data_IF_315733531524
#
_entry.id   IF_315733531524
#
_cell.length_a   1.000
_cell.length_b   1.000
_cell.length_c   1.000
_cell.angle_alpha   90.00
_cell.angle_beta   90.00
_cell.angle_gamma   90.00
#
_symmetry.space_group_name_H-M   'P 1'
#
loop_
_entity.id
_entity.type
_entity.pdbx_description
1 polymer ?
#
# COMPACT_ATOMS: atom_id res chain seq x y z
N UNK A 1 9.64 18.28 11.10
CA UNK A 1 8.76 18.23 9.85
C UNK A 1 10.25 16.91 9.72
N UNK A 2 10.44 16.16 10.05
CA UNK A 2 11.57 15.63 9.81
C UNK A 2 10.65 14.28 9.22
N UNK A 3 9.26 13.77 9.14
CA UNK A 3 8.69 12.77 8.94
C UNK A 3 8.00 13.20 7.50
N UNK A 4 7.52 14.60 6.95
CA UNK A 4 7.24 14.95 6.06
C UNK A 4 7.12 14.78 4.50
N UNK A 5 8.82 14.80 4.61
CA UNK A 5 9.41 14.36 3.28
C UNK A 5 8.83 12.98 2.59
N UNK A 6 8.76 12.08 3.45
CA UNK A 6 8.08 10.51 3.29
C UNK A 6 6.85 10.71 3.30
N UNK A 7 6.30 11.47 3.91
CA UNK A 7 4.55 11.09 4.16
C UNK A 7 3.58 12.63 4.41
N UNK A 8 3.56 13.54 3.56
CA UNK A 8 2.50 13.45 2.50
C UNK A 8 3.40 13.78 1.52
N UNK A 9 4.45 14.14 0.86
CA UNK A 9 5.23 14.49 0.13
C UNK A 9 5.61 13.19 -0.90
N UNK A 10 6.39 12.14 -0.53
CA UNK A 10 6.69 11.12 -1.17
C UNK A 10 5.72 10.13 -1.50
N UNK A 11 4.37 9.82 -0.58
CA UNK A 11 3.46 8.89 -0.96
C UNK A 11 2.58 9.85 -2.28
N UNK A 12 2.64 11.03 -2.21
CA UNK A 12 1.95 11.34 -3.28
C UNK A 12 2.22 11.51 -4.86
N UNK A 13 3.80 11.73 -4.59
CA UNK A 13 4.12 11.32 -5.44
C UNK A 13 4.52 10.41 -6.06
N UNK A 14 4.49 9.45 -5.23
CA UNK A 14 4.37 8.02 -5.75
C UNK A 14 2.95 7.51 -6.82
N UNK A 15 1.92 8.21 -6.29
CA UNK A 15 0.71 7.96 -6.46
C UNK A 15 0.69 8.90 -8.19
N UNK A 16 1.31 9.93 -8.37
CA UNK A 16 1.16 10.65 -9.51
C UNK A 16 2.45 10.08 -10.58
N UNK A 17 3.26 9.57 -9.69
CA UNK A 17 3.94 8.69 -11.10
C UNK A 17 3.94 7.61 -11.23
N UNK A 18 3.24 6.90 -10.50
CA UNK A 18 2.75 5.43 -10.40
C UNK A 18 1.61 5.55 -11.87
N UNK A 19 0.69 6.47 -11.69
CA UNK A 19 -0.01 6.87 -12.79
C UNK A 19 0.97 7.28 -14.19
N UNK A 20 1.49 8.70 -13.98
CA UNK A 20 1.65 8.92 -15.37
C UNK A 20 2.91 7.78 -15.93
N UNK A 21 3.76 6.72 -15.03
CA UNK A 21 4.67 6.06 -15.64
C UNK A 21 4.16 4.66 -15.82
N UNK A 22 3.21 4.24 -15.22
CA UNK A 22 3.39 2.60 -15.09
C UNK A 22 1.42 2.33 -15.11
N UNK A 23 0.54 3.41 -14.89
CA UNK A 23 -0.90 3.08 -15.31
C UNK A 23 -1.42 2.74 -16.64
N UNK A 24 -0.63 3.37 -17.20
CA UNK A 24 -1.29 2.88 -18.88
C UNK A 24 -0.82 1.39 -19.47
N UNK A 25 0.81 1.36 -18.84
CA UNK A 25 1.42 -0.27 -19.34
C UNK A 25 0.69 -0.89 -18.19
N UNK A 26 0.40 -1.16 -17.23
CA UNK A 26 0.11 -1.65 -16.50
C UNK A 26 -1.60 -2.60 -16.57
N UNK A 27 -2.45 -1.67 -17.15
CA UNK A 27 -3.55 -1.57 -17.84
C UNK A 27 -3.69 -2.36 -18.88
N UNK A 28 -2.59 -1.65 -20.33
CA UNK A 28 -2.59 -2.88 -21.60
C UNK A 28 -1.91 -4.01 -21.34
N UNK A 29 -1.33 -4.34 -20.83
CA UNK A 29 -0.52 -5.58 -20.05
C UNK A 29 -1.58 -6.41 -19.82
N UNK A 30 -2.81 -5.87 -18.90
CA UNK A 30 -3.80 -6.73 -18.34
C UNK A 30 -3.32 -8.02 -17.88
N UNK A 31 -2.44 -8.09 -16.58
CA UNK A 31 -1.77 -8.57 -15.81
C UNK A 31 -2.83 -9.00 -14.19
N UNK A 32 -2.66 -9.89 -13.92
CA UNK A 32 -3.47 -10.25 -12.44
C UNK A 32 -3.07 -9.98 -11.12
N UNK A 33 -1.35 -10.09 -11.15
CA UNK A 33 -0.59 -9.38 -9.96
C UNK A 33 0.47 -8.48 -10.88
N UNK A 34 1.20 -7.60 -9.74
CA UNK A 34 2.46 -6.85 -10.37
C UNK A 34 3.40 -8.28 -10.34
N UNK A 35 3.60 -9.42 -9.60
CA UNK A 35 4.50 -10.70 -10.35
C UNK A 35 4.41 -10.67 -11.65
N UNK A 36 2.97 -10.76 -12.29
CA UNK A 36 3.54 -11.16 -13.52
C UNK A 36 3.85 -10.85 -14.56
N UNK A 37 4.14 -8.79 -14.31
CA UNK A 37 5.09 -8.28 -15.15
C UNK A 37 6.57 -8.71 -15.05
N UNK A 38 7.31 -9.15 -13.76
CA UNK A 38 8.33 -9.40 -13.49
C UNK A 38 8.81 -10.96 -14.32
N UNK A 39 7.52 -11.83 -14.38
CA UNK A 39 7.48 -12.68 -14.90
C UNK A 39 7.76 -12.81 -16.52
N UNK A 40 7.12 -12.23 -17.04
CA UNK A 40 7.02 -11.81 -18.76
C UNK A 40 7.97 -11.20 -18.73
N UNK A 41 8.56 -9.96 -18.11
CA UNK A 41 10.01 -9.39 -18.53
C UNK A 41 11.00 -10.09 -18.40
N UNK A 42 11.18 -10.84 -16.83
CA UNK A 42 12.39 -11.22 -16.83
C UNK A 42 12.63 -13.05 -16.40
N UNK A 43 11.19 -13.90 -16.51
CA UNK A 43 11.01 -14.53 -16.25
C UNK A 43 10.84 -15.18 -14.77
N UNK A 44 10.28 -16.81 -14.60
CA UNK A 44 10.14 -17.14 -13.10
C UNK A 44 11.14 -16.63 -12.00
N UNK A 45 12.33 -17.07 -11.86
CA UNK A 45 13.25 -16.73 -10.99
C UNK A 45 12.79 -15.19 -10.58
N UNK A 46 12.96 -13.91 -11.06
CA UNK A 46 12.48 -12.89 -10.71
C UNK A 46 11.28 -12.71 -10.29
N UNK A 47 10.58 -13.45 -10.78
CA UNK A 47 9.03 -13.13 -10.31
C UNK A 47 8.55 -13.31 -8.86
N UNK A 48 9.28 -14.74 -8.49
CA UNK A 48 9.75 -15.47 -7.24
C UNK A 48 10.02 -14.26 -6.05
N UNK A 49 11.32 -14.04 -6.61
CA UNK A 49 11.91 -13.28 -5.73
C UNK A 49 11.20 -11.71 -5.61
N UNK A 50 10.85 -10.62 -6.54
CA UNK A 50 10.40 -10.07 -6.21
C UNK A 50 9.14 -9.74 -5.27
N UNK A 51 8.16 -11.08 -6.11
CA UNK A 51 6.97 -11.25 -5.28
C UNK A 51 7.35 -11.43 -3.61
N UNK A 52 8.07 -12.47 -3.40
CA UNK A 52 8.35 -12.49 -1.89
C UNK A 52 9.31 -10.89 -1.76
N UNK A 53 9.83 -10.77 -1.94
CA UNK A 53 9.99 -9.09 -0.92
C UNK A 53 9.05 -8.17 -1.03
N UNK A 54 7.77 -8.05 -2.38
CA UNK A 54 6.55 -7.42 -2.14
C UNK A 54 5.86 -8.03 -1.06
N UNK A 55 5.47 -9.31 -0.96
CA UNK A 55 4.75 -10.26 0.12
C UNK A 55 5.64 -9.67 1.72
N UNK A 56 6.85 -9.77 1.61
CA UNK A 56 7.68 -9.68 2.86
C UNK A 56 7.27 -8.10 3.08
N UNK A 57 7.52 -7.13 2.56
CA UNK A 57 7.24 -5.72 2.67
C UNK A 57 5.67 -5.36 3.54
N UNK A 58 5.10 -6.26 3.27
CA UNK A 58 3.54 -5.89 3.67
C UNK A 58 3.22 -6.59 5.12
N UNK A 59 3.96 -7.18 5.61
CA UNK A 59 4.13 -7.77 7.20
C UNK A 59 4.65 -6.50 7.90
N UNK A 60 5.20 -5.20 7.50
CA UNK A 60 5.50 -4.19 8.32
C UNK A 60 4.54 -3.50 8.03
N UNK A 61 3.56 -3.51 7.02
CA UNK A 61 2.38 -2.45 6.99
C UNK A 61 1.17 -3.35 7.50
N UNK A 62 0.90 -4.54 7.51
CA UNK A 62 0.06 -5.06 8.17
C UNK A 62 -0.39 -4.80 9.31
N UNK A 63 1.64 -5.34 10.14
CA UNK A 63 1.49 -5.16 11.26
C UNK A 63 1.49 -3.76 12.18
N UNK A 64 1.73 -2.58 11.31
CA UNK A 64 1.35 -1.34 11.84
C UNK A 64 -0.30 -0.76 11.86
N UNK A 65 -1.19 -1.15 10.57
CA UNK A 65 -2.73 -1.66 10.67
C UNK A 65 -3.36 -2.17 11.76
N UNK A 66 -2.39 -3.31 12.20
CA UNK A 66 -3.09 -4.21 13.49
C UNK A 66 -2.33 -3.46 15.00
N UNK A 67 -1.43 -2.61 14.88
CA UNK A 67 -1.14 -2.04 15.95
C UNK A 67 -2.02 -0.90 15.94
N UNK A 68 -2.30 -0.53 15.25
CA UNK A 68 -2.90 1.22 15.24
C UNK A 68 -4.85 1.00 15.39
N UNK A 69 -5.02 -0.43 15.20
CA UNK A 69 -6.68 -0.77 15.57
C UNK A 69 -6.49 -1.15 17.16
N UNK A 70 -5.54 -2.44 17.60
CA UNK A 70 -5.25 -2.55 19.07
C UNK A 70 -5.09 -1.15 19.83
N UNK A 71 -4.79 0.22 19.28
CA UNK A 71 -4.35 1.53 19.63
C UNK A 71 -5.56 1.87 20.19
N UNK A 72 -6.77 1.39 18.91
CA UNK A 72 -7.92 2.53 19.37
C UNK A 72 -8.85 1.11 20.14
N UNK A 73 -9.03 0.07 20.37
CA UNK A 73 -9.60 -0.88 21.10
C UNK A 73 -8.68 -0.32 22.48
N UNK A 74 -7.76 -0.08 22.89
CA UNK A 74 -7.17 0.00 24.09
C UNK A 74 -7.76 1.62 24.58
N UNK A 75 -7.21 2.37 23.68
CA UNK A 75 -7.60 3.60 24.57
C UNK A 75 -9.04 3.48 24.76
N UNK A 76 -10.31 2.90 23.75
CA UNK A 76 -11.94 3.39 23.98
C UNK A 76 -12.37 2.35 24.80
N UNK A 77 -11.51 1.60 25.62
CA UNK A 77 -11.56 0.79 26.58
C UNK A 77 -11.32 1.10 27.77
N UNK A 78 -10.69 2.42 27.59
CA UNK A 78 -10.00 3.15 28.88
C UNK A 78 -9.10 2.75 30.06
N UNK A 79 -8.07 2.01 28.92
CA UNK A 79 -7.09 0.53 29.07
C UNK A 79 -7.31 -0.42 30.13
N UNK A 80 -8.88 -0.58 30.10
CA UNK A 80 -9.35 -1.76 30.97
C UNK A 80 -8.86 -3.08 29.81
N UNK A 81 -8.75 -3.10 28.23
CA UNK A 81 -7.98 -4.08 27.83
C UNK A 81 -6.58 -3.79 27.31
N UNK A 82 -5.68 -4.74 28.00
CA UNK A 82 -4.17 -4.13 27.47
C UNK A 82 -3.85 -4.29 26.05
N UNK A 83 -2.47 -3.59 25.62
CA UNK A 83 -2.61 -3.04 24.38
C UNK A 83 -2.18 -4.37 23.42
N UNK A 84 -1.50 -5.46 23.95
CA UNK A 84 -1.66 -6.78 23.20
C UNK A 84 -2.53 -7.64 23.00
N UNK A 85 -3.08 -7.30 23.85
CA UNK A 85 -4.72 -8.46 23.91
C UNK A 85 -5.84 -7.51 23.07
N UNK A 86 -5.68 -6.12 22.79
CA UNK A 86 -6.13 -5.19 21.59
C UNK A 86 -5.66 -5.74 21.02
N UNK A 87 -4.45 -5.54 20.40
CA UNK A 87 -4.13 -5.36 19.00
C UNK A 87 -4.35 -7.43 18.55
N UNK A 88 -4.40 -8.27 19.18
CA UNK A 88 -5.06 -9.75 19.38
C UNK A 88 -6.23 -9.84 18.81
N UNK A 89 -7.24 -9.15 19.38
CA UNK A 89 -8.76 -8.68 19.21
C UNK A 89 -9.15 -8.07 17.74
N UNK A 90 -8.26 -6.83 17.39
CA UNK A 90 -8.22 -6.21 16.08
C UNK A 90 -7.65 -7.26 14.89
N UNK A 91 -6.44 -8.22 15.12
CA UNK A 91 -5.95 -8.95 14.04
C UNK A 91 -7.39 -9.83 13.57
N UNK A 92 -8.34 -10.37 14.84
CA UNK A 92 -9.00 -11.49 14.88
C UNK A 92 -10.50 -10.65 13.85
N UNK A 93 -10.90 -9.33 14.32
CA UNK A 93 -11.67 -8.59 13.85
C UNK A 93 -11.63 -8.47 12.14
N UNK A 94 -9.89 -7.56 11.84
CA UNK A 94 -9.37 -7.74 10.43
C UNK A 94 -9.32 -8.95 9.70
N UNK A 95 -8.81 -10.35 10.01
CA UNK A 95 -9.72 -11.44 9.34
C UNK A 95 -10.91 -11.74 8.91
N UNK A 96 -11.92 -11.45 9.87
CA UNK A 96 -13.00 -11.83 9.99
C UNK A 96 -13.32 -11.07 8.44
N UNK A 97 -13.49 -9.63 8.79
CA UNK A 97 -13.49 -8.87 7.75
C UNK A 97 -13.04 -9.26 6.64
N UNK A 98 -11.98 -9.44 6.69
CA UNK A 98 -11.57 -9.82 4.81
C UNK A 98 -11.70 -10.95 4.47
N UNK A 99 -11.78 -11.97 4.90
CA UNK A 99 -12.01 -13.30 4.21
C UNK A 99 -13.49 -13.35 4.11
N UNK A 100 -14.43 -12.58 4.48
CA UNK A 100 -16.18 -12.51 4.03
C UNK A 100 -16.21 -11.27 3.44
N UNK A 101 -15.52 -10.07 2.89
CA UNK A 101 -15.53 -9.11 2.22
C UNK A 101 -15.30 -9.23 0.73
N UNK A 102 -14.12 -10.07 0.56
CA UNK A 102 -13.55 -9.79 -0.72
C UNK A 102 -13.09 -8.66 -1.46
N UNK A 103 -13.16 -8.40 -2.60
CA UNK A 103 -12.70 -7.29 -3.27
C UNK A 103 -13.27 -6.04 -3.64
N UNK A 104 -14.37 -6.48 -4.19
CA UNK A 104 -15.99 -5.50 -4.82
C UNK A 104 -16.57 -5.08 -3.05
N UNK A 105 -16.72 -6.20 -2.49
CA UNK A 105 -17.25 -5.01 -0.57
C UNK A 105 -16.37 -4.40 -0.11
N UNK A 106 -14.84 -4.53 -0.41
CA UNK A 106 -13.80 -3.78 -0.09
C UNK A 106 -13.82 -2.15 -0.57
N UNK A 107 -13.94 -2.47 -2.12
CA UNK A 107 -14.07 -1.22 -3.06
C UNK A 107 -15.22 -0.23 -2.62
N UNK A 108 -16.69 -0.96 -2.16
CA UNK A 108 -17.66 -0.03 -2.06
C UNK A 108 -17.27 0.47 -0.64
N UNK A 109 -16.99 -0.15 0.46
CA UNK A 109 -16.99 0.11 2.15
C UNK A 109 -15.84 1.32 1.66
N UNK A 110 -14.44 0.96 0.89
CA UNK A 110 -13.60 1.93 0.60
C UNK A 110 -14.24 3.39 0.32
N UNK A 111 -14.81 3.43 -0.42
CA UNK A 111 -15.86 4.56 -1.18
C UNK A 111 -16.83 5.45 0.27
N UNK A 112 -17.62 4.79 0.85
CA UNK A 112 -18.19 5.32 2.06
C UNK A 112 -17.14 5.96 3.06
N UNK A 113 -16.46 4.88 3.44
CA UNK A 113 -15.09 5.48 4.83
C UNK A 113 -14.32 5.89 4.10
N UNK A 114 -14.00 6.32 2.87
CA UNK A 114 -13.43 7.87 2.71
C UNK A 114 -14.44 9.04 2.72
N UNK A 115 -15.64 9.01 2.73
CA UNK A 115 -16.45 9.91 2.94
C UNK A 115 -16.38 10.53 4.21
N UNK A 116 -16.39 8.94 5.11
CA UNK A 116 -16.69 9.49 6.67
C UNK A 116 -14.74 9.94 7.05
N UNK A 117 -13.77 9.57 7.08
CA UNK A 117 -12.93 10.27 6.79
C UNK A 117 -12.76 11.38 6.69
N UNK A 118 -12.81 11.84 5.87
CA UNK A 118 -13.00 13.65 4.93
C UNK A 118 -13.92 14.33 5.90
N UNK A 119 -14.89 13.44 6.41
CA UNK A 119 -15.92 14.50 6.76
C UNK A 119 -15.58 14.81 8.75
N UNK A 120 -14.95 14.00 9.54
CA UNK A 120 -15.00 13.57 10.44
C UNK A 120 -13.08 13.96 10.79
N UNK A 121 -12.61 13.79 10.03
CA UNK A 121 -11.14 14.18 10.48
C UNK A 121 -11.38 16.05 10.41
N UNK A 122 -11.93 16.45 8.76
CA UNK A 122 -12.48 17.71 8.92
C UNK A 122 -12.89 18.65 10.34
N UNK A 123 -14.00 17.89 10.55
CA UNK A 123 -14.62 18.42 12.05
C UNK A 123 -14.11 18.37 13.36
N UNK A 124 -12.97 17.29 13.45
CA UNK A 124 -12.17 17.18 14.56
C UNK A 124 -11.04 18.54 14.25
N UNK A 125 -10.31 18.69 12.80
CA UNK A 125 -9.83 19.90 12.64
C UNK A 125 -10.05 20.74 13.37
N UNK A 126 -11.37 21.10 13.04
CA UNK A 126 -11.86 22.78 13.12
C UNK A 126 -11.88 22.74 14.77
N UNK A 127 -12.66 21.60 15.58
CA UNK A 127 -12.73 21.84 16.95
C UNK A 127 -11.57 21.81 17.58
N UNK A 128 -10.35 20.91 17.42
CA UNK A 128 -9.28 21.20 17.74
C UNK A 128 -8.44 22.46 17.74
N UNK A 129 -8.32 22.88 16.51
CA UNK A 129 -8.00 24.23 16.08
C UNK A 129 -8.80 25.73 17.22
N UNK A 130 -9.84 25.02 16.91
CA UNK A 130 -10.91 26.15 18.39
C UNK A 130 -10.35 25.77 19.85
N UNK A 131 -10.09 24.64 20.08
CA UNK A 131 -9.33 24.77 21.39
C UNK A 131 -7.98 24.96 22.04
N UNK A 132 -7.38 25.40 20.17
CA UNK A 132 -5.73 25.39 20.44
C UNK A 132 -5.69 27.08 20.31
N UNK A 133 -7.51 27.82 20.19
CA UNK A 133 -7.13 29.43 20.24
C UNK A 133 -7.45 29.66 18.62
N UNK A 134 -8.13 28.80 17.75
CA UNK A 134 -8.30 29.58 16.23
C UNK A 134 -7.38 28.99 15.64
N UNK A 135 -7.57 28.16 14.10
CA UNK A 135 -6.75 27.76 13.12
C UNK A 135 -5.96 28.83 12.61
N UNK A 136 -6.29 30.48 12.98
CA UNK A 136 -4.83 31.44 12.39
C UNK A 136 -3.84 31.10 13.60
N UNK A 137 -3.90 30.88 15.13
CA UNK A 137 -3.24 31.19 15.81
C UNK A 137 -2.43 29.92 15.57
N UNK A 138 -2.72 28.84 15.42
CA UNK A 138 -2.18 27.58 14.89
C UNK A 138 -0.91 27.38 13.68
N UNK A 139 -1.59 28.43 13.03
CA UNK A 139 -0.77 28.63 12.21
C UNK A 139 0.17 29.62 11.76
N UNK A 140 0.38 30.65 13.04
CA UNK A 140 1.04 31.67 13.28
C UNK A 140 2.16 30.90 14.19
N UNK A 141 1.68 30.03 15.33
CA UNK A 141 2.76 29.37 16.09
C UNK A 141 3.57 28.71 14.89
N UNK A 142 3.15 27.66 14.10
CA UNK A 142 3.61 27.00 13.15
C UNK A 142 4.89 27.48 12.90
N UNK A 143 4.52 28.78 12.14
CA UNK A 143 5.58 29.45 11.10
C UNK A 143 6.39 29.80 12.07
N UNK A 144 6.18 30.69 13.47
CA UNK A 144 6.80 31.16 14.46
C UNK A 144 7.93 30.16 14.56
N UNK A 145 7.65 28.65 15.25
CA UNK A 145 8.16 27.20 15.10
C UNK A 145 9.05 26.84 14.13
N UNK A 146 8.87 27.72 13.05
CA UNK A 146 9.55 26.83 11.93
C UNK A 146 9.32 26.17 11.20
N UNK A 147 8.01 25.21 11.66
CA UNK A 147 7.60 24.15 11.21
C UNK A 147 6.84 24.13 9.79
N UNK A 148 6.56 25.33 9.35
CA UNK A 148 5.96 25.08 7.51
C UNK A 148 7.48 25.21 6.99
N UNK A 149 8.47 25.71 7.49
CA UNK A 149 9.55 25.47 6.72
C UNK A 149 10.47 24.05 6.61
N UNK A 150 10.21 24.06 4.83
CA UNK A 150 10.48 22.77 4.14
C UNK A 150 12.13 22.49 4.01
N UNK A 151 12.56 22.98 4.19
CA UNK A 151 14.36 23.46 4.37
C UNK A 151 14.57 23.91 4.87
N UNK A 152 15.00 23.67 6.10
CA UNK A 152 15.48 24.24 7.18
C UNK A 152 16.91 24.89 6.71
N UNK A 153 17.14 26.43 7.48
CA UNK A 153 18.59 27.03 6.58
C UNK A 153 19.64 26.16 7.80
N UNK A 154 19.52 25.20 8.62
CA UNK A 154 20.60 24.45 9.24
C UNK A 154 20.76 23.26 8.95
N UNK A 155 20.48 22.79 7.30
CA UNK A 155 20.73 21.74 6.71
C UNK A 155 21.64 21.61 6.38
N UNK A 156 22.51 20.04 6.96
CA UNK A 156 23.56 19.66 7.00
C UNK A 156 23.55 18.51 5.45
N UNK A 157 24.61 17.90 5.44
CA UNK A 157 24.22 17.12 4.63
C UNK A 157 23.70 15.46 4.63
N UNK A 158 23.70 15.52 6.06
CA UNK A 158 23.51 14.10 6.69
C UNK A 158 21.48 14.50 6.68
N UNK A 159 21.18 15.46 7.26
CA UNK A 159 19.86 15.93 7.11
C UNK A 159 19.43 16.04 5.82
N UNK A 160 19.91 16.34 4.73
CA UNK A 160 19.23 16.03 3.46
C UNK A 160 19.71 14.66 2.77
N UNK A 161 20.64 13.92 3.25
CA UNK A 161 20.50 12.22 2.77
C UNK A 161 19.34 11.74 3.59
N UNK A 162 18.95 11.99 5.02
CA UNK A 162 17.95 11.58 5.86
C UNK A 162 16.50 11.67 4.98
N UNK A 163 16.53 12.80 5.00
CA UNK A 163 15.25 13.21 3.90
C UNK A 163 14.95 12.77 2.55
N UNK A 164 16.19 12.71 2.02
CA UNK A 164 15.98 11.84 0.81
C UNK A 164 15.69 10.57 0.83
N UNK A 165 16.39 9.58 1.65
CA UNK A 165 16.12 8.45 2.27
C UNK A 165 14.71 8.44 2.69
N UNK A 166 14.15 9.40 3.60
CA UNK A 166 12.62 8.91 3.55
C UNK A 166 11.56 9.45 2.42
N UNK A 167 11.71 10.10 1.43
CA UNK A 167 11.35 10.80 0.26
C UNK A 167 11.89 9.55 -0.48
N UNK A 168 12.37 9.36 -0.90
CA UNK A 168 12.28 8.06 -2.10
C UNK A 168 11.79 6.94 -1.79
N UNK A 169 11.83 6.53 -0.12
CA UNK A 169 11.05 5.09 0.25
C UNK A 169 10.09 5.39 -0.15
N UNK A 170 8.94 6.26 0.64
CA UNK A 170 7.59 6.51 0.44
C UNK A 170 7.49 6.69 -1.37
N UNK A 171 8.28 7.33 -2.28
CA UNK A 171 7.76 7.81 -3.36
C UNK A 171 8.06 7.02 -4.46
N UNK A 172 9.40 6.02 -4.29
CA UNK A 172 9.45 4.98 -5.17
C UNK A 172 9.31 3.42 -4.68
N UNK A 173 9.49 3.16 -3.35
CA UNK A 173 9.34 1.99 -2.72
C UNK A 173 7.98 1.61 -2.64
N UNK A 174 7.04 2.60 -2.58
CA UNK A 174 5.35 2.09 -2.56
C UNK A 174 4.53 1.78 -4.36
N UNK A 175 5.77 2.22 -5.12
CA UNK A 175 5.28 1.99 -6.47
C UNK A 175 5.03 0.67 -6.97
N UNK A 176 6.14 -0.17 -6.68
CA UNK A 176 5.92 -1.53 -6.82
C UNK A 176 5.05 -2.34 -5.69
N UNK A 177 3.79 -2.16 -5.09
CA UNK A 177 3.25 -2.47 -4.34
C UNK A 177 1.87 -3.43 -5.35
N UNK A 178 1.46 -4.49 -4.59
CA UNK A 178 0.21 -4.70 -5.25
C UNK A 178 -0.69 -4.56 -5.38
N UNK A 179 -1.53 -3.58 -4.67
CA UNK A 179 -2.60 -2.53 -4.32
C UNK A 179 -2.58 -1.76 -4.77
N UNK A 180 -1.78 -1.26 -5.19
CA UNK A 180 -1.29 0.11 -6.05
C UNK A 180 -1.57 -0.23 -7.64
N UNK A 181 -1.06 -1.32 -8.07
CA UNK A 181 -1.08 -2.08 -9.26
C UNK A 181 -2.44 -2.58 -9.29
N UNK A 182 -3.32 -3.72 -7.93
CA UNK A 182 -4.40 -3.82 -8.32
C UNK A 182 -5.50 -2.75 -8.90
N UNK A 183 -5.60 -1.50 -8.22
CA UNK A 183 -6.41 -0.50 -8.67
C UNK A 183 -6.17 -0.10 -9.53
N UNK A 184 -5.10 0.72 -10.16
CA UNK A 184 -5.29 1.16 -11.66
C UNK A 184 -5.39 -0.49 -13.08
N UNK A 185 -4.97 -1.40 -12.45
CA UNK A 185 -5.92 -2.28 -13.13
C UNK A 185 -7.28 -3.00 -13.23
N UNK A 186 -8.02 -2.74 -12.39
CA UNK A 186 -9.49 -2.82 -11.89
C UNK A 186 -10.33 -1.85 -12.35
N UNK A 187 -9.02 -0.59 -13.08
CA UNK A 187 -10.61 0.78 -13.57
C UNK A 187 -11.03 0.41 -14.52
N UNK A 188 -12.05 1.10 -14.86
CA UNK A 188 -13.41 1.29 -16.04
C UNK A 188 -12.24 1.27 -17.53
N UNK A 189 -11.05 1.56 -17.75
CA UNK A 189 -10.64 2.09 -19.19
C UNK A 189 -9.15 2.62 -18.12
N UNK A 190 -8.21 2.53 -19.98
CA UNK A 190 -7.40 3.01 -19.15
C UNK A 190 -7.05 4.75 -18.90
N UNK A 191 -8.29 5.79 -19.30
CA UNK A 191 -8.18 7.24 -18.90
C UNK A 191 -8.46 7.18 -17.52
N UNK A 192 -9.44 6.16 -17.37
CA UNK A 192 -9.97 6.01 -16.19
C UNK A 192 -8.75 5.55 -15.04
N UNK A 193 -7.84 4.72 -15.00
CA UNK A 193 -6.34 4.21 -14.51
C UNK A 193 -5.51 5.37 -14.43
N UNK A 194 -5.10 6.37 -15.07
CA UNK A 194 -4.54 7.00 -15.04
C UNK A 194 -5.08 8.53 -14.69
N UNK A 195 -6.17 8.98 -14.86
CA UNK A 195 -6.93 10.32 -14.36
C UNK A 195 -7.24 10.16 -12.74
N UNK A 196 -7.97 8.69 -12.89
CA UNK A 196 -8.50 8.54 -11.00
C UNK A 196 -6.87 8.18 -10.60
N UNK A 197 -6.10 8.02 -10.70
CA UNK A 197 -5.05 7.73 -9.90
C UNK A 197 -3.97 9.21 -9.63
N UNK A 198 -4.13 10.09 -10.84
CA UNK A 198 -3.13 11.71 -10.46
C UNK A 198 -4.52 12.00 -9.65
N UNK A 199 -5.65 11.82 -9.70
CA UNK A 199 -6.81 13.01 -9.11
C UNK A 199 -6.63 12.30 -7.44
N UNK A 200 -6.59 10.71 -7.12
CA UNK A 200 -6.14 10.56 -5.90
C UNK A 200 -5.21 10.83 -5.64
N UNK A 201 -3.96 10.53 -5.86
CA UNK A 201 -2.86 11.69 -5.61
C UNK A 201 -2.79 13.04 -4.94
N UNK A 202 -3.54 13.89 -5.97
CA UNK A 202 -3.82 15.36 -5.55
C UNK A 202 -4.32 15.48 -4.21
N UNK A 203 -5.94 14.48 -4.20
CA UNK A 203 -6.72 14.79 -2.88
C UNK A 203 -6.40 13.92 -1.60
N UNK A 204 -5.61 13.04 -2.04
CA UNK A 204 -4.23 12.63 -1.15
C UNK A 204 -3.22 13.74 -0.68
N UNK A 205 -3.10 14.34 -1.36
CA UNK A 205 -1.48 15.43 -1.02
C UNK A 205 -2.02 16.64 -0.15
N UNK A 206 -3.49 17.09 -0.19
CA UNK A 206 -4.29 18.34 0.21
C UNK A 206 -4.87 17.88 1.49
N UNK A 207 -5.56 16.49 1.19
CA UNK A 207 -5.75 16.21 2.67
C UNK A 207 -5.12 15.30 3.64
N UNK A 208 -3.42 15.11 3.48
CA UNK A 208 -3.05 14.49 4.70
C UNK A 208 -2.24 15.61 5.35
N UNK A 209 -2.34 17.09 5.07
CA UNK A 209 -2.14 17.74 6.22
C UNK A 209 -3.22 18.39 7.21
N UNK A 210 -4.45 17.64 6.98
CA UNK A 210 -5.55 17.89 7.84
C UNK A 210 -4.83 17.25 9.32
N UNK A 211 -4.49 15.76 9.30
CA UNK A 211 -3.97 15.00 10.86
C UNK A 211 -2.95 15.73 10.95
N UNK A 212 -2.29 16.33 10.31
CA UNK A 212 -0.88 16.90 10.23
C UNK A 212 -1.21 18.32 11.57
N UNK A 213 -2.31 18.80 10.95
CA UNK A 213 -2.99 20.15 11.94
C UNK A 213 -3.00 19.41 13.11
N UNK A 214 -4.25 18.49 12.99
CA UNK A 214 -4.73 18.13 14.36
C UNK A 214 -3.58 17.97 15.50
N UNK A 215 -2.57 17.41 15.27
CA UNK A 215 -1.73 16.45 15.97
C UNK A 215 -0.80 17.94 16.45
N UNK A 216 -0.55 18.93 15.43
CA UNK A 216 0.06 20.12 16.12
C UNK A 216 -0.76 21.13 16.85
N UNK A 217 -1.64 21.50 16.09
CA UNK A 217 -3.07 22.00 17.47
C UNK A 217 -2.97 21.47 18.64
N UNK A 218 -2.94 20.09 18.49
CA UNK A 218 -3.12 19.46 19.92
C UNK A 218 -1.77 19.91 20.76
N UNK A 219 -0.98 19.95 20.34
CA UNK A 219 0.54 20.01 20.76
C UNK A 219 0.31 22.05 21.74
N UNK A 220 -0.16 22.94 20.80
CA UNK A 220 -0.35 24.18 21.01
C UNK A 220 -1.62 24.22 22.51
N UNK A 221 -2.48 23.56 22.29
CA UNK A 221 -3.59 23.23 23.36
C UNK A 221 -2.97 22.89 24.93
N UNK A 222 -2.06 22.01 24.20
CA UNK A 222 -1.31 21.54 25.63
C UNK A 222 -0.10 21.16 25.48
N UNK A 223 1.12 21.92 25.56
CA UNK A 223 2.40 21.38 25.74
C UNK A 223 2.85 20.99 26.36
N UNK A 224 2.27 19.85 27.33
CA UNK A 224 2.50 18.51 28.32
C UNK A 224 2.94 17.07 27.41
N UNK A 225 1.89 17.38 26.47
CA UNK A 225 1.53 16.06 25.80
C UNK A 225 3.23 16.11 25.07
N UNK A 226 3.86 17.24 24.45
CA UNK A 226 5.28 17.17 23.97
C UNK A 226 5.99 16.29 24.97
N UNK A 227 6.12 16.29 25.70
CA UNK A 227 6.98 14.86 26.92
C UNK A 227 6.75 13.89 26.59
N UNK A 228 5.44 13.08 26.27
CA UNK A 228 5.34 11.84 25.92
C UNK A 228 6.27 12.04 24.19
N UNK A 229 7.24 12.71 23.61
CA UNK A 229 8.01 12.39 22.73
C UNK A 229 9.53 12.27 23.29
N UNK A 230 10.03 12.61 24.38
CA UNK A 230 10.93 12.14 25.49
C UNK A 230 11.01 10.64 26.23
N UNK A 231 9.84 10.14 26.02
CA UNK A 231 9.26 8.55 26.78
C UNK A 231 10.14 7.51 25.62
N UNK A 232 10.70 6.33 26.32
CA UNK A 232 11.28 5.44 25.83
C UNK A 232 10.46 4.35 24.76
N UNK A 233 9.21 4.46 24.89
CA UNK A 233 7.61 3.86 23.79
C UNK A 233 7.46 4.66 22.87
N UNK A 234 8.14 4.67 21.68
CA UNK A 234 7.56 5.44 20.44
C UNK A 234 5.95 5.36 20.60
N UNK A 235 5.31 3.98 20.56
CA UNK A 235 4.54 3.81 20.50
C UNK A 235 3.20 5.08 21.35
N UNK A 236 3.58 5.13 22.27
CA UNK A 236 3.01 6.26 23.55
C UNK A 236 2.81 7.55 22.85
N UNK A 237 3.62 8.08 21.65
CA UNK A 237 3.23 9.23 21.03
C UNK A 237 1.81 9.29 20.20
N UNK A 238 1.68 8.00 19.61
CA UNK A 238 0.66 7.40 19.20
C UNK A 238 -0.90 7.60 19.85
N UNK A 239 -0.63 7.66 21.06
CA UNK A 239 -1.75 7.76 21.96
C UNK A 239 -2.45 9.74 22.00
N UNK A 240 -1.12 10.25 21.94
CA UNK A 240 -1.70 11.87 21.96
C UNK A 240 -3.14 12.41 21.59
N UNK A 241 -3.32 12.03 20.02
CA UNK A 241 -4.36 12.49 19.72
C UNK A 241 -5.62 11.68 19.80
N UNK A 242 -5.39 10.35 20.35
CA UNK A 242 -7.19 9.16 20.82
C UNK A 242 -7.46 9.75 22.15
N UNK A 243 -6.04 10.17 23.09
CA UNK A 243 -6.59 10.73 24.28
C UNK A 243 -6.65 11.56 24.31
N UNK A 244 -6.80 13.25 23.87
CA UNK A 244 -6.80 14.43 23.67
C UNK A 244 -7.97 14.22 23.54
N UNK A 245 -9.12 13.69 22.20
CA UNK A 245 -9.92 13.48 22.14
C UNK A 245 -11.22 13.08 22.49
N UNK A 246 -10.61 12.02 23.47
CA UNK A 246 -11.58 11.56 24.67
C UNK A 246 -11.81 12.33 25.77
N UNK A 247 -10.31 13.16 26.04
CA UNK A 247 -10.62 13.88 27.57
C UNK A 247 -10.84 15.13 27.09
N UNK A 248 -11.22 15.32 26.58
CA UNK A 248 -11.78 17.41 25.88
C UNK A 248 -12.43 17.54 24.56
N UNK A 249 -12.69 16.27 24.10
CA UNK A 249 -14.00 16.58 22.80
C UNK A 249 -15.60 16.26 23.43
N UNK A 250 -16.37 17.09 22.98
CA UNK A 250 -17.46 16.22 23.24
C UNK A 250 -18.25 14.80 22.63
N UNK A 251 -18.97 13.68 23.11
CA UNK A 251 -19.31 12.71 22.59
C UNK A 251 -19.76 12.32 20.94
N UNK A 252 -20.31 13.17 19.98
CA UNK A 252 -20.53 13.24 18.81
C UNK A 252 -19.21 13.47 18.42
N UNK A 253 -18.48 14.37 18.99
CA UNK A 253 -16.81 14.37 18.10
C UNK A 253 -15.89 13.31 18.12
N UNK A 254 -15.95 12.67 19.49
CA UNK A 254 -15.38 11.45 19.91
C UNK A 254 -15.78 10.24 18.83
N UNK A 255 -16.57 10.29 18.11
CA UNK A 255 -17.64 9.03 17.79
C UNK A 255 -17.38 9.57 15.95
N UNK A 256 -16.91 11.18 15.79
CA UNK A 256 -16.92 10.88 14.50
C UNK A 256 -15.29 10.96 14.51
N UNK A 257 -14.30 11.15 15.42
CA UNK A 257 -12.75 10.58 15.41
C UNK A 257 -12.45 9.40 15.23
N UNK A 258 -13.36 8.75 16.19
CA UNK A 258 -13.11 7.16 16.10
C UNK A 258 -13.59 6.39 15.01
N UNK A 259 -14.79 6.80 14.57
CA UNK A 259 -15.36 6.39 13.68
C UNK A 259 -14.29 6.33 12.49
N UNK A 260 -14.31 7.89 12.11
CA UNK A 260 -12.91 8.34 11.21
C UNK A 260 -11.85 6.90 10.87
N UNK A 261 -11.35 7.40 12.20
CA UNK A 261 -10.01 6.48 12.79
C UNK A 261 -10.19 4.66 11.97
N UNK A 262 -11.60 4.18 12.83
CA UNK A 262 -11.37 2.76 12.59
C UNK A 262 -11.55 2.70 11.16
N UNK A 263 -12.75 3.35 10.27
CA UNK A 263 -12.83 3.47 8.84
C UNK A 263 -11.53 3.70 8.07
N UNK A 264 -10.97 4.17 8.02
CA UNK A 264 -9.56 4.32 7.55
C UNK A 264 -9.02 2.77 8.08
N UNK A 265 -8.00 2.69 9.15
CA UNK A 265 -7.48 1.30 9.45
C UNK A 265 -8.31 0.30 8.74
N UNK A 266 -9.48 -0.55 9.26
CA UNK A 266 -10.12 -1.07 8.10
C UNK A 266 -9.79 -1.39 6.94
N UNK A 267 -10.41 -0.20 6.39
CA UNK A 267 -9.61 -0.39 4.66
C UNK A 267 -8.86 -0.65 4.90
N UNK A 268 -7.75 -0.02 4.87
CA UNK A 268 -6.31 -0.08 5.20
C UNK A 268 -6.01 -1.60 4.97
N UNK A 269 -5.99 -2.06 5.99
CA UNK A 269 -6.08 -3.60 6.55
C UNK A 269 -6.53 -4.54 5.53
N UNK A 270 -7.35 -4.68 4.91
CA UNK A 270 -8.24 -5.40 4.22
C UNK A 270 -7.76 -5.55 2.84
N UNK A 271 -7.34 -4.27 3.14
CA UNK A 271 -6.10 -4.21 1.54
C UNK A 271 -4.51 -4.81 1.79
N UNK A 272 -4.22 -4.17 2.65
CA UNK A 272 -3.08 -4.47 3.13
C UNK A 272 -2.83 -6.74 3.58
N UNK A 273 -4.12 -7.14 3.72
CA UNK A 273 -3.92 -8.36 3.94
C UNK A 273 -4.10 -9.24 2.42
N UNK A 274 -5.30 -8.55 1.33
CA UNK A 274 -5.45 -9.07 0.21
C UNK A 274 -4.51 -8.76 -0.75
N UNK A 275 -3.84 -7.67 -0.92
CA UNK A 275 -2.47 -7.74 -1.70
C UNK A 275 -1.29 -9.00 -1.29
N UNK A 276 -0.57 -9.20 -0.50
CA UNK A 276 0.05 -10.19 -0.17
C UNK A 276 -0.38 -11.55 -0.44
N UNK A 277 -1.22 -11.94 -0.35
CA UNK A 277 -2.25 -13.28 -0.22
C UNK A 277 -2.55 -14.03 -1.76
N UNK A 278 -3.19 -12.70 -2.43
CA UNK A 278 -2.67 -12.74 -4.04
C UNK A 278 -1.79 -12.75 -4.62
N UNK A 279 -0.75 -11.87 -4.65
CA UNK A 279 0.90 -12.15 -4.63
C UNK A 279 1.26 -13.00 -4.54
N UNK A 280 1.34 -13.49 -3.37
CA UNK A 280 1.83 -14.87 -2.80
C UNK A 280 1.31 -16.53 -3.36
N UNK A 281 0.03 -16.17 -3.59
CA UNK A 281 -0.50 -17.42 -4.06
C UNK A 281 -0.44 -17.77 -5.58
N UNK A 282 -0.53 -16.60 -6.50
CA UNK A 282 -0.34 -16.56 -8.20
C UNK A 282 1.04 -16.66 -8.34
N UNK A 283 1.95 -15.70 -7.50
CA UNK A 283 3.66 -15.93 -7.93
C UNK A 283 4.51 -16.69 -7.54
N UNK A 284 4.19 -17.05 -6.10
CA UNK A 284 4.96 -17.59 -5.30
C UNK A 284 4.37 -19.18 -5.66
N UNK A 285 3.55 -19.69 -5.22
CA UNK A 285 2.79 -20.86 -4.89
C UNK A 285 2.38 -21.33 -6.11
N UNK A 286 1.57 -21.43 -6.72
CA UNK A 286 0.35 -21.31 -7.90
C UNK A 286 1.98 -22.13 -9.24
N UNK A 287 3.37 -21.56 -9.37
CA UNK A 287 4.21 -21.96 -10.20
C UNK A 287 4.32 -23.46 -9.81
N UNK A 288 4.26 -24.08 -8.30
CA UNK A 288 4.30 -25.40 -7.77
C UNK A 288 3.17 -26.33 -7.99
N UNK A 289 1.85 -25.47 -8.18
CA UNK A 289 0.74 -26.59 -8.59
C UNK A 289 0.03 -25.82 -8.86
N UNK A 290 0.44 -26.30 -10.35
CA UNK A 290 -0.38 -25.26 -11.47
C UNK A 290 -1.59 -25.87 -11.95
N UNK A 291 -1.93 -27.05 -11.24
CA UNK A 291 -3.47 -27.80 -11.30
C UNK A 291 -4.36 -27.33 -10.10
N UNK A 292 -4.53 -26.62 -9.46
CA UNK A 292 -5.77 -25.96 -8.88
C UNK A 292 -7.37 -25.72 -8.97
N UNK A 293 -8.26 -26.26 -8.99
CA UNK A 293 -9.70 -26.19 -9.09
C UNK A 293 -9.76 -24.58 -8.10
N UNK A 294 -10.94 -24.24 -8.98
CA UNK A 294 -11.45 -22.85 -8.15
C UNK A 294 -11.57 -22.94 -6.53
N UNK A 295 -12.22 -24.11 -5.91
CA UNK A 295 -11.96 -24.49 -4.62
C UNK A 295 -11.39 -24.46 -3.96
N UNK A 296 -10.39 -24.83 -4.82
CA UNK A 296 -9.00 -25.53 -4.11
C UNK A 296 -8.02 -23.80 -3.76
N UNK A 297 -8.04 -23.02 -4.85
CA UNK A 297 -7.65 -22.15 -4.65
C UNK A 297 -8.43 -20.86 -4.07
N UNK A 298 -9.45 -20.78 -3.78
CA UNK A 298 -9.95 -20.16 -2.49
C UNK A 298 -9.92 -21.02 -1.34
N UNK A 299 -10.06 -21.73 -0.98
CA UNK A 299 -9.42 -22.64 0.28
C UNK A 299 -8.11 -21.94 0.85
N UNK A 300 -7.11 -22.25 -0.71
CA UNK A 300 -5.59 -21.67 -0.09
C UNK A 300 -5.21 -20.15 -0.24
N UNK A 301 -6.02 -19.58 -0.69
CA UNK A 301 -6.14 -17.73 -0.63
C UNK A 301 -6.53 -17.72 0.62
N UNK A 302 -7.65 -18.18 1.95
CA UNK A 302 -7.65 -18.18 2.78
C UNK A 302 -6.88 -18.73 3.93
N UNK A 303 -6.22 -20.37 3.41
CA UNK A 303 -5.65 -20.19 4.42
C UNK A 303 -4.08 -19.41 4.31
N UNK A 304 -3.39 -19.04 3.43
CA UNK A 304 -2.34 -18.01 3.25
C UNK A 304 -2.68 -16.38 4.12
N UNK A 305 -4.09 -16.02 3.82
CA UNK A 305 -4.90 -14.99 4.48
C UNK A 305 -4.52 -15.15 6.02
N UNK A 306 -4.90 -15.91 6.29
CA UNK A 306 -4.92 -16.25 7.74
C UNK A 306 -3.25 -16.31 8.31
N UNK A 307 -2.56 -17.34 7.68
CA UNK A 307 -1.24 -17.45 8.05
C UNK A 307 -0.46 -16.48 8.29
N UNK A 308 -0.44 -15.17 6.81
CA UNK A 308 0.05 -13.95 6.69
C UNK A 308 -0.14 -12.87 7.92
N UNK A 309 -1.75 -13.26 8.30
CA UNK A 309 -2.09 -12.11 9.35
C UNK A 309 -1.42 -12.48 10.79
N UNK A 310 -1.35 -13.75 10.88
CA UNK A 310 -0.75 -14.62 11.93
C UNK A 310 1.07 -14.06 11.94
N UNK A 311 1.75 -14.16 10.86
CA UNK A 311 2.88 -13.84 11.08
C UNK A 311 2.98 -11.95 11.11
N UNK A 312 2.28 -11.04 10.56
CA UNK A 312 1.96 -10.01 10.78
C UNK A 312 1.54 -9.22 12.20
N UNK A 313 0.92 -10.55 13.11
CA UNK A 313 0.43 -10.55 14.51
C UNK A 313 1.81 -10.76 15.03
N UNK A 314 2.04 -11.55 14.88
CA UNK A 314 3.50 -11.71 16.05
C UNK A 314 4.63 -10.78 15.44
N UNK A 315 4.89 -10.16 14.27
CA UNK A 315 5.67 -8.94 14.10
C UNK A 315 5.23 -7.63 14.87
N UNK A 316 3.69 -7.55 14.85
CA UNK A 316 3.14 -6.60 15.51
C UNK A 316 3.25 -6.80 16.91
N UNK A 317 3.15 -7.55 17.74
CA UNK A 317 3.13 -7.87 19.38
C UNK A 317 4.82 -7.75 19.58
N UNK A 318 5.87 -8.09 19.14
CA UNK A 318 7.27 -7.92 19.05
C UNK A 318 7.87 -6.82 18.23
N UNK A 319 7.05 -6.12 18.04
CA UNK A 319 7.81 -4.76 17.49
C UNK A 319 7.63 -3.56 18.39
N UNK A 320 8.70 -2.95 18.54
CA UNK A 320 8.98 -1.28 19.23
C UNK A 320 8.53 -0.18 18.22
N UNK A 321 8.90 -0.41 17.08
CA UNK A 321 8.43 0.92 16.42
C UNK A 321 7.09 1.64 15.81
N UNK A 322 7.21 2.56 15.89
CA UNK A 322 5.94 3.60 15.38
C UNK A 322 5.53 3.25 14.09
N UNK A 323 4.60 3.27 13.92
CA UNK A 323 3.32 2.79 12.55
C UNK A 323 3.84 3.29 11.23
N UNK A 324 4.55 4.19 11.55
CA UNK A 324 5.43 5.17 10.49
C UNK A 324 6.61 4.41 10.26
N UNK A 325 7.53 4.52 11.18
CA UNK A 325 8.86 3.16 10.98
C UNK A 325 8.38 1.87 10.03
N UNK A 326 7.51 1.52 10.46
CA UNK A 326 7.26 -0.08 10.00
C UNK A 326 6.87 0.35 8.69
N UNK A 327 5.64 1.39 8.40
CA UNK A 327 5.45 1.55 6.81
C UNK A 327 6.53 1.58 6.05
N UNK A 328 7.27 2.49 6.76
CA UNK A 328 8.91 3.04 5.82
C UNK A 328 9.50 1.86 5.61
N UNK A 329 10.07 0.77 6.44
CA UNK A 329 10.71 0.20 6.39
C UNK A 329 10.22 -1.02 5.29
N UNK A 330 8.57 -1.59 5.37
CA UNK A 330 8.24 -2.03 4.40
C UNK A 330 8.73 -1.60 2.83
N UNK A 331 8.43 -0.29 2.66
CA UNK A 331 8.71 0.33 1.79
C UNK A 331 10.19 0.16 1.31
N UNK A 332 11.28 0.17 2.44
CA UNK A 332 12.89 -0.05 1.82
C UNK A 332 12.89 -1.09 1.30
N UNK A 333 12.56 -2.19 1.41
CA UNK A 333 12.24 -3.70 1.09
C UNK A 333 12.35 -3.71 -0.64
N UNK A 334 10.56 -3.07 -0.64
CA UNK A 334 10.59 -2.71 -2.25
C UNK A 334 11.26 -2.12 -3.10
N UNK A 335 11.73 -0.44 -2.23
CA UNK A 335 12.13 0.33 -2.51
C UNK A 335 13.62 -0.41 -3.11
N UNK A 336 14.55 -1.35 -2.21
CA UNK A 336 16.13 -1.98 -2.86
C UNK A 336 15.47 -3.37 -4.08
N UNK A 337 14.57 -3.78 -3.49
CA UNK A 337 14.54 -5.30 -4.68
C UNK A 337 13.34 -5.52 -5.18
N UNK A 338 12.39 -4.62 -5.39
CA UNK A 338 11.13 -4.71 -6.49
C UNK A 338 11.83 -3.27 -7.87
N UNK A 339 11.80 -1.85 -6.88
CA UNK A 339 11.86 -0.92 -8.00
C UNK A 339 12.81 -0.77 -9.26
N UNK A 340 14.01 -1.06 -8.87
CA UNK A 340 14.98 -1.02 -10.03
C UNK A 340 14.40 -1.93 -11.18
N UNK A 341 14.25 -3.06 -10.82
CA UNK A 341 13.70 -3.94 -11.63
C UNK A 341 12.31 -3.36 -12.56
N UNK A 342 11.47 -3.58 -12.04
CA UNK A 342 10.23 -2.49 -12.54
C UNK A 342 10.77 -1.60 -13.42
N UNK A 343 11.34 -0.27 -13.63
CA UNK A 343 11.66 0.96 -14.00
C UNK A 343 12.36 0.11 -15.07
N UNK A 344 13.34 -0.37 -15.18
CA UNK A 344 14.84 -0.84 -16.14
C UNK A 344 13.41 -1.92 -16.83
N UNK A 345 12.85 -2.75 -16.52
CA UNK A 345 11.65 -3.31 -16.96
C UNK A 345 10.98 -3.26 -17.99
N UNK A 346 9.88 -1.99 -17.48
CA UNK A 346 9.00 -0.61 -18.18
C UNK A 346 9.90 -0.19 -19.20
N UNK A 347 11.05 0.49 -19.08
CA UNK A 347 11.92 1.46 -20.12
C UNK A 347 12.79 1.16 -20.77
N UNK A 348 14.07 0.28 -20.00
CA UNK A 348 15.37 -0.14 -20.84
C UNK A 348 15.18 -1.27 -21.48
N UNK A 349 15.47 -1.18 -22.70
CA UNK A 349 15.22 -2.24 -23.78
C UNK A 349 16.20 -3.28 -23.74
N UNK A 350 17.83 -3.19 -23.10
CA UNK A 350 18.63 -3.84 -22.83
C UNK A 350 18.52 -4.87 -21.59
N UNK A 351 17.19 -4.23 -20.56
CA UNK A 351 17.23 -4.60 -18.87
C UNK A 351 17.23 -6.36 -20.04
N UNK A 352 17.46 -7.56 -18.95
CA UNK A 352 17.30 -8.63 -18.92
C UNK A 352 17.20 -9.73 -17.53
N UNK A 353 17.25 -10.85 -17.70
CA UNK A 353 17.23 -11.80 -16.33
C UNK A 353 18.02 -11.40 -15.20
N UNK A 354 19.45 -11.32 -15.93
CA UNK A 354 20.80 -11.24 -15.14
C UNK A 354 20.88 -10.19 -14.37
N UNK A 355 20.80 -9.06 -15.34
CA UNK A 355 20.53 -7.92 -14.85
C UNK A 355 19.73 -7.69 -12.84
N UNK A 356 18.30 -7.85 -13.33
CA UNK A 356 17.00 -7.58 -12.60
C UNK A 356 17.86 -8.79 -11.27
N UNK A 357 18.29 -9.72 -11.95
CA UNK A 357 18.82 -10.81 -10.64
C UNK A 357 19.79 -9.73 -9.55
N UNK A 358 20.69 -9.35 -10.40
CA UNK A 358 21.63 -9.04 -9.95
C UNK A 358 21.38 -7.12 -9.01
N UNK A 359 20.63 -6.84 -9.75
CA UNK A 359 19.69 -5.42 -8.88
C UNK A 359 18.86 -6.32 -7.93
N UNK A 360 18.59 -7.43 -7.54
CA UNK A 360 17.54 -7.48 -6.21
C UNK A 360 18.63 -7.79 -5.30
N UNK A 361 20.07 -8.54 -5.47
CA UNK A 361 20.62 -9.52 -4.82
C UNK A 361 21.72 -8.03 -4.07
N UNK A 362 22.39 -7.06 -4.90
CA UNK A 362 22.58 -6.04 -4.28
C UNK A 362 22.07 -4.63 -4.19
N UNK A 363 20.98 -4.73 -4.21
CA UNK A 363 20.30 -3.99 -3.52
C UNK A 363 19.51 -4.29 -2.13
N UNK A 364 19.03 -5.30 -2.04
CA UNK A 364 18.63 -5.99 -0.66
C UNK A 364 19.20 -6.73 0.07
N UNK A 365 20.90 -6.49 -0.39
CA UNK A 365 21.67 -7.41 0.07
C UNK A 365 22.46 -6.22 0.86
N UNK A 366 23.42 -5.47 -0.01
CA UNK A 366 23.51 -3.89 0.50
C UNK A 366 22.67 -3.16 1.56
N UNK A 367 21.24 -3.10 1.25
CA UNK A 367 20.74 -2.95 2.26
C UNK A 367 20.42 -3.04 4.04
N UNK A 368 20.84 -4.31 3.89
CA UNK A 368 20.77 -5.62 4.85
C UNK A 368 22.18 -5.27 5.48
N UNK A 369 23.70 -5.12 4.95
CA UNK A 369 24.65 -5.13 4.87
C UNK A 369 24.56 -3.38 5.48
N UNK A 370 24.24 -2.51 5.26
CA UNK A 370 24.19 -1.10 5.93
C UNK A 370 23.47 -0.77 6.69
N UNK A 371 22.47 -1.53 6.99
CA UNK A 371 21.70 -1.43 8.71
C UNK A 371 22.55 -2.23 9.53
N UNK A 372 23.11 -3.21 9.07
CA UNK A 372 23.92 -3.83 10.54
C UNK A 372 25.22 -3.67 10.69
N UNK A 373 26.27 -2.87 9.47
CA UNK A 373 27.38 -2.19 9.85
C UNK A 373 27.51 -0.66 9.94
N UNK A 374 26.28 -0.09 8.96
CA UNK A 374 26.90 1.23 9.24
C UNK A 374 25.20 2.09 8.64
N UNK A 375 24.59 1.92 10.03
CA UNK A 375 23.01 2.36 10.47
C UNK A 375 23.10 3.24 10.34
N UNK A 376 24.18 4.22 11.26
CA UNK A 376 24.64 5.78 11.47
C UNK A 376 25.25 6.73 10.55
N UNK A 377 25.41 5.43 9.58
CA UNK A 377 26.32 6.47 8.13
C UNK A 377 25.42 7.46 7.94
N UNK A 378 26.23 8.40 7.08
CA UNK A 378 25.26 9.88 6.86
C UNK A 378 24.65 9.42 5.35
N UNK A 379 24.71 8.64 4.74
CA UNK A 379 23.78 8.05 3.98
C UNK A 379 22.56 6.72 4.81
N UNK A 380 21.78 6.98 4.36
CA UNK A 380 20.64 6.32 4.78
C UNK A 380 20.99 4.37 4.16
N UNK A 381 20.77 3.78 5.05
CA UNK A 381 21.10 2.07 4.38
C UNK A 381 19.76 2.02 3.26
N UNK A 382 18.51 2.57 3.38
CA UNK A 382 18.03 2.11 2.06
C UNK A 382 18.07 3.30 0.31
N UNK A 383 19.07 4.10 0.74
CA UNK A 383 19.66 5.04 -0.37
C UNK A 383 21.08 3.92 -0.99
N UNK A 384 21.76 3.50 -0.15
CA UNK A 384 22.91 2.64 -0.16
C UNK A 384 22.27 1.67 -0.90
N UNK A 385 21.43 1.32 -0.69
CA UNK A 385 20.44 -0.35 -0.95
C UNK A 385 19.96 0.17 -3.14
N UNK A 386 19.06 0.95 -3.13
CA UNK A 386 18.78 1.84 -4.38
C UNK A 386 19.88 1.61 -5.40
N UNK A 387 20.75 2.61 -4.46
CA UNK A 387 22.01 2.66 -6.08
C UNK A 387 22.89 1.34 -6.09
N UNK A 388 22.76 0.49 -5.17
CA UNK A 388 23.24 -0.65 -5.73
C UNK A 388 22.56 -1.74 -6.42
N UNK A 389 21.47 -1.87 -6.34
CA UNK A 389 20.72 -2.09 -7.02
C UNK A 389 20.62 -1.60 -8.70
N UNK A 390 20.54 -0.05 -8.62
CA UNK A 390 20.84 0.38 -9.88
C UNK A 390 22.18 -0.01 -10.56
N UNK A 391 23.14 -0.04 -10.20
CA UNK A 391 24.68 -0.33 -10.19
C UNK A 391 24.54 -2.14 -10.59
N UNK A 392 23.57 -3.04 -9.81
CA UNK A 392 23.69 -4.12 -10.22
C UNK A 392 23.04 -4.46 -11.40
N UNK A 393 21.32 -3.61 -11.62
CA UNK A 393 20.76 -3.53 -12.84
C UNK A 393 21.78 -3.59 -14.22
N UNK A 394 22.62 -1.98 -13.93
CA UNK A 394 23.30 -2.22 -15.35
C UNK A 394 24.24 -3.19 -15.75
N UNK A 395 25.26 -3.46 -14.66
CA UNK A 395 26.24 -4.34 -14.81
C UNK A 395 26.10 -5.88 -15.31
N UNK A 396 24.83 -5.75 -14.22
CA UNK A 396 24.32 -7.39 -14.76
C UNK A 396 23.26 -7.36 -16.24
N UNK A 397 23.20 -6.30 -16.74
CA UNK A 397 22.37 -6.27 -18.27
C UNK A 397 23.13 -6.35 -19.38
N UNK A 398 24.73 -5.30 -19.04
CA UNK A 398 25.71 -5.18 -20.01
C UNK A 398 26.92 -6.05 -19.64
N UNK A 399 26.85 -6.56 -19.10
CA UNK A 399 27.90 -8.03 -18.92
C UNK A 399 27.57 -9.12 -19.62
N UNK A 400 28.42 -9.81 -20.01
CA UNK A 400 28.37 -11.45 -21.27
C UNK A 400 27.13 -11.89 -20.06
N UNK A 401 26.43 -12.18 -20.72
CA UNK A 401 24.96 -13.09 -20.59
C UNK A 401 25.59 -14.76 -19.99
N UNK A 402 25.57 -14.83 -19.18
CA UNK A 402 25.64 -16.66 -18.30
C UNK A 402 24.34 -16.81 -18.55
N UNK A 403 23.56 -16.28 -18.14
CA UNK A 403 22.11 -16.48 -17.54
C UNK A 403 21.16 -16.21 -19.12
N UNK A 404 20.43 -17.24 -19.21
CA UNK A 404 19.30 -17.22 -20.40
C UNK A 404 18.72 -16.25 -20.46
N UNK A 405 18.02 -15.58 -21.01
CA UNK A 405 17.00 -14.21 -21.03
C UNK A 405 15.50 -14.86 -21.37
N UNK A 406 15.04 -15.56 -20.00
CA UNK A 406 13.46 -16.10 -20.07
C UNK A 406 12.33 -14.86 -20.13
N UNK A 407 12.51 -13.94 -20.52
CA UNK A 407 11.59 -12.97 -20.48
C UNK A 407 11.54 -12.29 -22.00
N UNK A 408 10.19 -11.50 -22.31
CA UNK A 408 10.01 -11.04 -23.52
C UNK A 408 10.00 -9.21 -23.47
N UNK A 409 10.02 -8.96 -24.82
CA UNK A 409 10.09 -7.19 -24.62
C UNK A 409 8.68 -6.58 -23.88
N UNK A 410 8.79 -5.44 -24.12
CA UNK A 410 7.48 -4.45 -23.52
C UNK A 410 6.37 -5.48 -24.68
N UNK A 411 7.17 -4.53 -26.07
CA UNK A 411 6.33 -4.72 -27.13
C UNK A 411 6.14 -5.72 -27.63
N UNK A 412 6.32 -6.68 -27.51
CA UNK A 412 6.14 -8.21 -27.87
C UNK A 412 4.92 -8.35 -26.55
N UNK A 413 5.19 -8.37 -25.39
CA UNK A 413 4.67 -8.64 -24.14
C UNK A 413 2.87 -8.13 -24.58
N UNK A 414 3.04 -6.47 -25.08
CA UNK A 414 2.12 -5.85 -25.75
C UNK A 414 1.02 -6.44 -26.50
N UNK A 415 1.71 -6.83 -27.61
CA UNK A 415 0.87 -7.47 -28.31
C UNK A 415 0.80 -8.55 -28.14
N UNK A 416 1.16 -9.51 -27.56
CA UNK A 416 0.60 -10.97 -27.04
C UNK A 416 -0.67 -10.95 -26.36
N UNK A 417 -1.05 -9.95 -25.27
CA UNK A 417 -1.75 -9.79 -24.28
C UNK A 417 -2.84 -8.92 -25.13
N UNK A 418 -2.82 -8.22 -26.18
CA UNK A 418 -3.52 -7.50 -27.06
C UNK A 418 -4.66 -8.08 -27.72
N UNK A 419 -4.80 -9.57 -27.95
CA UNK A 419 -5.23 -10.77 -28.46
C UNK A 419 -6.54 -10.64 -27.09
N UNK A 420 -7.46 -11.04 -27.90
CA UNK A 420 -8.71 -10.72 -27.49
C UNK A 420 -9.36 -11.46 -26.49
N UNK A 421 -8.45 -10.95 -25.37
CA UNK A 421 -9.45 -11.32 -23.76
C UNK A 421 -10.54 -10.17 -23.31
N UNK A 422 -11.11 -9.50 -24.20
CA UNK A 422 -12.27 -8.53 -24.07
C UNK A 422 -13.56 -9.41 -24.36
N UNK A 423 -13.63 -10.19 -24.81
CA UNK A 423 -14.66 -11.63 -24.84
C UNK A 423 -15.02 -11.79 -23.40
N UNK A 424 -14.34 -12.48 -22.63
CA UNK A 424 -14.35 -13.07 -21.30
C UNK A 424 -15.27 -12.05 -20.16
N UNK A 425 -14.54 -10.86 -20.02
CA UNK A 425 -15.37 -9.43 -19.42
C UNK A 425 -17.09 -9.64 -19.09
N UNK A 426 -17.44 -9.52 -20.79
CA UNK A 426 -18.55 -8.94 -21.29
C UNK A 426 -19.72 -10.48 -20.98
N UNK A 427 -18.95 -11.42 -20.89
CA UNK A 427 -20.00 -13.33 -20.80
C UNK A 427 -20.17 -13.07 -19.25
N UNK A 428 -19.64 -12.22 -18.52
CA UNK A 428 -20.49 -12.17 -17.37
C UNK A 428 -21.24 -11.51 -16.65
N UNK A 429 -21.68 -10.94 -17.57
CA UNK A 429 -22.52 -9.53 -17.88
C UNK A 429 -23.92 -9.49 -17.68
N UNK A 430 -23.79 -11.12 -18.56
CA UNK A 430 -25.01 -11.10 -19.59
C UNK A 430 -26.02 -12.14 -18.94
N UNK A 431 -25.57 -12.62 -17.78
CA UNK A 431 -26.68 -14.18 -17.51
C UNK A 431 -26.83 -13.69 -16.02
N UNK A 432 -27.32 -12.28 -16.01
CA UNK A 432 -28.54 -12.11 -14.52
C UNK A 432 -29.70 -11.30 -14.58
N UNK A 433 -30.29 -11.40 -16.38
CA UNK A 433 -31.87 -11.00 -16.68
C UNK A 433 -32.71 -12.25 -16.90
N UNK A 434 -33.12 -12.71 -16.82
CA UNK A 434 -34.55 -13.70 -16.79
C UNK A 434 -34.70 -13.55 -18.08
N UNK A 435 -35.09 -14.65 -19.01
CA UNK A 435 -36.10 -14.40 -20.25
C UNK A 435 -37.35 -15.27 -19.70
N UNK A 436 -38.32 -14.10 -19.55
CA UNK A 436 -39.74 -14.53 -19.81
C UNK A 436 -40.17 -14.48 -21.35
N UNK A 437 -40.02 -15.46 -21.88
CA UNK A 437 -40.60 -16.10 -22.81
C UNK A 437 -41.75 -15.71 -23.14
N UNK A 438 -42.17 -14.64 -23.67
CA UNK A 438 -43.80 -14.41 -24.21
C UNK A 438 -43.61 -15.58 -25.65
N UNK A 439 -44.97 -16.61 -25.48
CA UNK A 439 -45.74 -17.11 -25.81
C UNK A 439 -46.31 -16.37 -27.13
N UNK A 440 -46.17 -16.63 -28.32
CA UNK A 440 -46.60 -16.06 -29.49
C UNK A 440 -47.36 -17.49 -30.00
N UNK A 441 -49.21 -17.20 -30.18
CA UNK A 441 -49.93 -18.04 -30.21
C UNK A 441 -49.55 -18.60 -32.54
N UNK A 442 -49.46 -20.07 -32.56
CA UNK A 442 -50.11 -20.43 -33.72
C UNK A 442 -49.19 -20.92 -34.62
N UNK A 443 -48.51 -21.81 -34.87
CA UNK A 443 -48.82 -22.77 -36.33
C UNK A 443 -48.76 -24.50 -36.12
N UNK A 444 -49.86 -25.13 -36.81
CA UNK A 444 -49.91 -26.50 -36.92
C UNK A 444 -48.99 -26.73 -37.67
N UNK A 445 -48.61 -28.58 -37.15
CA UNK A 445 -48.24 -29.09 -37.48
C UNK A 445 -48.77 -30.09 -39.04
N UNK A 446 -47.79 -29.86 -39.62
CA UNK A 446 -48.18 -30.59 -41.34
C UNK A 446 -48.25 -32.71 -40.94
N UNK A 447 -49.06 -33.03 -41.38
CA UNK A 447 -49.18 -34.50 -41.25
C UNK A 447 -47.88 -35.26 -41.64
N UNK A 448 -47.85 -36.83 -41.28
CA UNK A 448 -46.55 -36.89 -42.47
C UNK A 448 -47.48 -37.86 -43.81
N UNK A 449 -46.51 -38.32 -44.38
CA UNK A 449 -46.28 -38.90 -45.84
C UNK A 449 -46.60 -40.22 -45.65
N UNK A 450 -47.51 -40.40 -46.67
CA UNK A 450 -47.89 -42.11 -46.60
C UNK A 450 -46.48 -42.26 -47.97
N UNK A 451 -46.20 -44.04 -47.55
CA UNK A 451 -45.56 -44.60 -48.33
C UNK A 451 -44.52 -45.24 -47.24
#
# INVERSE_FOLDING_TARGET
>A
LHGIPGDPFGASVCLVLAALLFARLFYRLNLLTIGDFYKVRYGKAVEVLTSGAIVLSYLGWTSAQLTALGLVIHVLSGAAVDLNTAIMIGAVVVVIYTIFGGMWSVAFTDLFQTVVIVIGLSLVALLVGDLAGGAGKVISQAAADGKLVLFPADMDAAKWWAMAGAFFAFAFGSIPQQDVFQRMTSAKNEKTAVRGTIIGGLIYFCFAFVPIFIAYAALVHDPALGKLFEGDDAREIQRILPDLVLGKMPMWAQIMFFGALLSAILSTASGALLAPTAAFTENVLRPFVPHMGDRQMLLTLRIILVTFSVCALLFALNSKSTMYEMVQNAYNVTLTGAFVPLVAGAYWKRANTQGALFAIVFGVGSWLAANTVAADAMVPPNLVGLFASFIGMVLGSLAPTILAHKGMSIEAALTHHAHPAHAHGAAHATHGHGQTRAHAPGEQPAPPPHG
#
